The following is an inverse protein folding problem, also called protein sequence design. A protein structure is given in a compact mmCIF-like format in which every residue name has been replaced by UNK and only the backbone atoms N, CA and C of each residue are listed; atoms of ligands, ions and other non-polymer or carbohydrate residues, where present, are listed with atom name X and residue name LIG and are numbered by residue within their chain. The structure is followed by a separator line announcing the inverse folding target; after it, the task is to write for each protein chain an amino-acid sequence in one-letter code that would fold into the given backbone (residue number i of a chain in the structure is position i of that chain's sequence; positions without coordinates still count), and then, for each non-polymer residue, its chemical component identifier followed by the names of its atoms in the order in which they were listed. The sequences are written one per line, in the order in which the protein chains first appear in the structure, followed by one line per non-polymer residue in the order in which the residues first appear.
data_IF_561651806651
#
_entry.id   IF_561651806651
#
_cell.length_a   1.000
_cell.length_b   1.000
_cell.length_c   1.000
_cell.angle_alpha   90.00
_cell.angle_beta   90.00
_cell.angle_gamma   90.00
#
_symmetry.space_group_name_H-M   'P 1'
#
loop_
_entity.id
_entity.type
_entity.pdbx_description
1 polymer ?
#
# COMPACT_ATOMS: atom_id res chain seq x y z
N UNK A 1 13.25 4.23 7.94
CA UNK A 1 11.83 4.51 9.36
C UNK A 1 10.95 3.51 9.26
N UNK A 2 10.96 2.82 10.40
CA UNK A 2 9.91 1.78 10.63
C UNK A 2 8.44 2.02 10.64
N UNK A 3 7.60 0.95 10.01
CA UNK A 3 6.33 1.11 10.25
C UNK A 3 6.07 1.10 11.91
N UNK A 4 4.82 2.33 11.79
CA UNK A 4 4.11 2.13 13.45
C UNK A 4 3.32 0.46 13.33
N UNK A 5 2.99 -0.04 14.77
CA UNK A 5 2.50 -0.73 15.24
C UNK A 5 1.28 -0.99 14.45
N UNK A 6 0.27 -2.04 14.23
CA UNK A 6 -0.43 -2.31 13.61
C UNK A 6 -1.57 -2.10 14.53
N UNK A 7 -1.85 -1.86 16.00
CA UNK A 7 -2.85 -2.20 16.94
C UNK A 7 -2.91 -0.44 16.92
N UNK A 8 -2.07 0.31 16.85
CA UNK A 8 -1.91 2.00 16.93
C UNK A 8 -2.56 1.98 15.86
N UNK A 9 -1.80 1.99 14.90
CA UNK A 9 -3.38 2.30 12.96
C UNK A 9 -4.23 1.87 13.50
N UNK A 10 -4.50 1.04 13.59
CA UNK A 10 -6.14 0.40 13.56
C UNK A 10 -6.95 0.68 14.92
N UNK A 11 -6.10 1.32 16.00
CA UNK A 11 -6.86 2.54 16.97
C UNK A 11 -7.41 3.43 16.95
N UNK A 12 -6.17 4.49 15.84
CA UNK A 12 -6.38 5.72 15.39
C UNK A 12 -7.21 5.86 14.34
N UNK A 13 -7.51 5.03 13.28
CA UNK A 13 -8.53 4.42 12.43
C UNK A 13 -10.13 4.12 12.98
N UNK A 14 -10.05 3.29 14.44
CA UNK A 14 -11.56 3.70 14.82
C UNK A 14 -11.69 4.78 15.36
N UNK A 15 -10.84 5.75 16.35
CA UNK A 15 -11.19 7.02 16.65
C UNK A 15 -11.86 7.80 15.32
N UNK A 16 -11.07 7.88 14.40
CA UNK A 16 -11.85 8.59 13.21
C UNK A 16 -12.74 7.89 12.77
N UNK A 17 -13.16 6.68 13.08
CA UNK A 17 -14.65 6.07 12.63
C UNK A 17 -14.61 5.48 11.29
N UNK A 18 -13.02 5.59 10.85
CA UNK A 18 -13.16 5.09 9.95
C UNK A 18 -13.58 3.25 9.46
N UNK A 19 -13.86 2.65 8.21
CA UNK A 19 -14.52 1.27 8.26
C UNK A 19 -13.04 0.44 7.80
N UNK A 20 -12.03 0.94 7.52
CA UNK A 20 -10.58 0.36 7.43
C UNK A 20 -9.69 -0.07 8.17
N UNK A 21 -9.40 -1.50 7.87
CA UNK A 21 -7.87 -1.90 8.42
C UNK A 21 -6.78 -1.06 8.29
N UNK A 22 -6.01 -1.48 9.21
CA UNK A 22 -4.05 -0.88 9.01
C UNK A 22 -4.18 -1.18 7.72
N UNK A 23 -4.48 -2.00 7.13
CA UNK A 23 -3.76 -2.81 5.93
C UNK A 23 -4.31 -2.30 4.45
N UNK A 24 -5.31 -2.24 4.83
CA UNK A 24 -5.85 -1.16 3.77
C UNK A 24 -5.81 0.53 3.51
N UNK A 25 -5.61 0.95 4.72
CA UNK A 25 -4.89 2.05 4.79
C UNK A 25 -3.80 2.10 4.15
N UNK A 26 -2.53 1.34 4.79
CA UNK A 26 -1.24 1.19 4.13
C UNK A 26 -1.84 0.88 2.46
N UNK A 27 -2.21 0.09 1.96
CA UNK A 27 -2.54 -0.56 1.06
C UNK A 27 -2.82 0.78 0.13
N UNK A 28 -3.86 1.66 0.65
CA UNK A 28 -4.84 2.97 -0.27
C UNK A 28 -3.11 4.18 -0.49
N UNK A 29 -2.54 4.30 0.75
CA UNK A 29 -1.32 4.67 0.90
C UNK A 29 -0.75 4.92 -0.24
N UNK A 30 0.27 3.80 -0.17
CA UNK A 30 1.02 3.25 -1.01
C UNK A 30 0.86 2.76 -2.69
N UNK A 31 -1.01 3.02 -2.69
CA UNK A 31 -1.30 3.09 -4.32
C UNK A 31 -1.02 4.98 -4.99
N UNK A 32 -1.79 5.38 -3.60
CA UNK A 32 -1.90 6.85 -3.51
C UNK A 32 -0.40 7.55 -3.93
N UNK A 33 0.49 7.20 -3.21
CA UNK A 33 2.05 7.54 -3.57
C UNK A 33 2.26 7.06 -4.95
N UNK A 34 2.59 6.10 -4.96
CA UNK A 34 2.38 5.02 -6.44
C UNK A 34 2.23 5.53 -7.50
N UNK A 35 0.92 5.77 -7.26
CA UNK A 35 0.17 6.59 -8.55
C UNK A 35 0.59 7.81 -9.01
N UNK A 36 1.29 8.72 -8.73
CA UNK A 36 1.80 10.27 -8.15
C UNK A 36 1.09 11.28 -7.46
N UNK A 37 0.41 10.61 -6.58
CA UNK A 37 -0.05 11.63 -5.56
C UNK A 37 0.63 12.46 -4.84
N UNK A 38 0.27 13.05 -4.06
CA UNK A 38 1.51 14.14 -2.99
C UNK A 38 1.24 13.82 -1.91
N UNK A 39 2.31 13.83 -1.55
CA UNK A 39 2.75 13.41 -0.02
C UNK A 39 2.01 14.85 0.96
N UNK A 40 0.90 14.68 1.64
CA UNK A 40 0.17 15.66 2.29
C UNK A 40 -0.64 14.98 3.33
N UNK A 41 -0.88 16.08 4.73
CA UNK A 41 -1.67 15.69 5.34
C UNK A 41 -3.13 15.45 5.39
N UNK A 42 -3.31 15.47 4.07
CA UNK A 42 -4.97 15.77 3.49
C UNK A 42 -4.73 13.43 3.19
N UNK A 43 -3.87 13.25 3.11
CA UNK A 43 -3.72 12.01 2.44
C UNK A 43 -5.03 10.94 2.44
N UNK A 44 -5.57 10.71 4.19
CA UNK A 44 -6.37 10.08 4.14
C UNK A 44 -8.01 10.09 3.44
N UNK A 45 -8.32 12.09 3.39
CA UNK A 45 -9.56 11.74 2.60
C UNK A 45 -9.07 11.92 0.96
N UNK A 46 -7.86 11.73 0.56
CA UNK A 46 -7.73 11.96 -0.80
C UNK A 46 -7.99 9.95 -0.80
N UNK A 47 -7.65 9.22 -0.40
CA UNK A 47 -7.76 7.70 -0.40
C UNK A 47 -9.05 7.49 -0.40
N UNK A 48 -9.72 7.76 0.57
CA UNK A 48 -10.82 7.46 1.25
C UNK A 48 -11.85 8.05 -0.27
N UNK A 49 -11.59 8.66 -0.94
CA UNK A 49 -12.48 9.83 -1.77
C UNK A 49 -13.47 10.58 -0.57
N UNK A 50 -13.25 10.67 -0.05
CA UNK A 50 -14.28 11.65 1.34
C UNK A 50 -13.92 13.01 1.33
N UNK A 51 -14.65 14.12 0.84
CA UNK A 51 -14.38 15.70 1.47
C UNK A 51 -14.66 16.25 2.79
N UNK A 52 -15.40 15.52 3.32
CA UNK A 52 -15.64 15.41 5.00
C UNK A 52 -14.25 15.53 5.81
N UNK A 53 -12.84 15.89 5.40
CA UNK A 53 -11.67 16.28 5.65
C UNK A 53 -11.38 15.48 7.06
N UNK A 54 -10.94 14.29 6.96
CA UNK A 54 -10.55 13.34 8.08
C UNK A 54 -8.59 13.52 7.88
N UNK A 55 -8.52 14.39 8.54
CA UNK A 55 -7.04 14.97 9.00
C UNK A 55 -6.57 13.63 9.95
N UNK A 56 -5.14 12.46 9.60
CA UNK A 56 -4.49 12.15 11.11
C UNK A 56 -4.03 12.95 11.75
N UNK A 57 -4.27 12.68 12.95
CA UNK A 57 -3.05 13.91 14.06
C UNK A 57 -2.22 13.80 13.89
N UNK A 58 -1.75 14.98 13.57
CA UNK A 58 -0.03 15.16 13.61
C UNK A 58 0.80 14.49 14.73
N UNK A 59 1.95 13.62 14.57
CA UNK A 59 2.36 12.73 15.36
C UNK A 59 1.95 11.53 15.61
N UNK A 60 0.50 11.23 15.41
CA UNK A 60 -0.41 9.88 15.61
C UNK A 60 0.02 9.29 14.62
N UNK A 61 -0.14 7.65 15.05
CA UNK A 61 0.10 6.55 14.23
C UNK A 61 -0.30 6.85 12.92
N UNK A 62 -1.13 7.63 12.53
CA UNK A 62 -1.18 7.28 10.83
C UNK A 62 -0.59 8.71 10.17
N UNK A 63 -0.10 9.49 10.90
CA UNK A 63 1.00 10.53 10.30
C UNK A 63 2.11 10.08 10.06
N UNK A 64 2.46 8.86 10.91
CA UNK A 64 3.61 8.31 11.20
C UNK A 64 3.78 6.88 10.33
N UNK A 65 2.61 6.15 9.68
CA UNK A 65 2.38 6.06 8.72
C UNK A 65 2.47 6.28 7.69
N UNK A 66 2.05 7.42 7.12
CA UNK A 66 2.82 8.08 5.77
C UNK A 66 4.16 8.40 5.59
N UNK A 67 4.58 9.32 7.03
CA UNK A 67 6.42 8.92 7.19
C UNK A 67 6.98 7.96 6.64
N UNK A 68 6.78 6.95 7.69
CA UNK A 68 7.32 6.03 7.32
C UNK A 68 7.14 5.67 5.85
N UNK A 69 6.13 5.12 5.25
CA UNK A 69 5.95 4.88 3.52
C UNK A 69 6.65 5.29 2.90
N UNK A 70 6.14 6.88 3.21
CA UNK A 70 7.02 8.00 2.11
C UNK A 70 8.29 7.80 1.95
N UNK A 71 9.48 7.61 3.79
CA UNK A 71 10.67 7.13 3.37
C UNK A 71 11.07 5.81 2.94
N UNK A 72 10.11 4.68 3.01
CA UNK A 72 10.80 3.59 2.48
C UNK A 72 10.48 3.16 0.89
N UNK A 73 9.65 3.98 0.29
CA UNK A 73 9.91 3.98 -1.33
C UNK A 73 10.72 4.71 -1.68
N UNK A 74 11.28 5.61 -1.13
CA UNK A 74 12.56 6.49 -1.53
C UNK A 74 13.62 5.92 -1.09
N UNK A 75 13.71 4.54 -0.21
CA UNK A 75 15.04 3.90 -0.11
C UNK A 75 15.91 3.28 -0.95
N UNK A 76 17.08 3.22 -0.80
CA UNK A 76 17.75 2.91 -1.98
C UNK A 76 18.05 1.55 -1.45
N UNK A 77 18.00 0.88 -0.35
CA UNK A 77 18.27 -0.07 0.06
C UNK A 77 16.99 -1.31 0.13
N UNK A 78 16.01 -0.76 -0.72
CA UNK A 78 14.60 -1.63 -1.20
C UNK A 78 14.40 -1.77 0.42
N UNK A 79 13.79 -1.19 1.52
CA UNK A 79 13.76 -1.98 2.76
C UNK A 79 11.94 -1.42 2.58
N UNK A 80 11.27 -1.33 1.60
CA UNK A 80 9.98 -1.07 1.63
C UNK A 80 9.03 -2.51 2.68
N UNK A 81 8.54 -2.49 3.61
CA UNK A 81 7.16 -3.14 4.22
C UNK A 81 6.31 -2.98 4.10
N UNK A 82 5.30 -4.23 4.16
CA UNK A 82 3.99 -4.32 4.15
C UNK A 82 3.49 -4.57 5.25
N UNK A 83 2.41 -3.34 5.74
CA UNK A 83 1.23 -3.36 7.19
C UNK A 83 0.83 -4.60 6.70
N UNK A 84 0.10 -5.73 7.37
CA UNK A 84 -0.82 -6.27 7.15
C UNK A 84 -1.71 -6.13 8.35
N UNK A 85 -1.15 -7.35 9.50
CA UNK A 85 -1.74 -8.02 10.97
C UNK A 85 -1.16 -8.01 11.90
N UNK A 86 -1.35 -8.49 13.14
CA UNK A 86 -0.35 -8.63 13.77
C UNK A 86 0.40 -9.90 13.95
N UNK A 87 1.36 -9.57 14.28
CA UNK A 87 2.50 -10.58 14.44
C UNK A 87 1.95 -12.17 14.74
N UNK A 88 2.09 -13.27 14.32
CA UNK A 88 1.50 -14.47 14.73
C UNK A 88 -0.44 -15.16 14.44
N UNK A 89 -0.49 -14.06 13.78
CA UNK A 89 -2.31 -14.49 13.13
C UNK A 89 -2.24 -15.47 12.49
N UNK A 90 -3.27 -15.91 12.37
CA UNK A 90 -3.40 -17.34 11.56
C UNK A 90 -3.24 -17.16 9.93
N UNK A 91 -2.93 -17.80 9.07
CA UNK A 91 -2.36 -18.23 7.87
C UNK A 91 -3.91 -17.53 6.63
N UNK A 92 -5.07 -17.66 7.24
CA UNK A 92 -6.05 -16.91 6.36
C UNK A 92 -6.24 -15.33 6.54
N UNK A 93 -6.31 -15.13 7.89
CA UNK A 93 -6.36 -13.82 8.04
C UNK A 93 -5.03 -12.46 7.35
N UNK A 94 -3.82 -13.06 7.51
CA UNK A 94 -2.77 -12.55 7.20
C UNK A 94 -3.03 -12.94 5.52
N UNK A 95 -3.38 -13.87 4.71
CA UNK A 95 -3.60 -14.13 3.56
C UNK A 95 -4.68 -12.85 2.78
N UNK A 96 -6.18 -12.84 3.75
CA UNK A 96 -6.94 -11.79 3.64
C UNK A 96 -6.58 -10.46 3.94
N UNK A 97 -5.57 -10.37 4.48
CA UNK A 97 -4.98 -8.57 4.99
C UNK A 97 -4.28 -8.29 3.75
N UNK A 98 -3.64 -9.38 2.82
CA UNK A 98 -2.34 -9.33 2.10
C UNK A 98 -3.65 -8.95 0.24
N UNK A 99 -4.71 -9.23 0.24
CA UNK A 99 -5.46 -9.27 -0.76
C UNK A 99 -6.24 -7.64 -0.86
N UNK A 100 -6.87 -7.68 0.86
CA UNK A 100 -7.42 -6.28 1.25
C UNK A 100 -6.32 -4.99 0.99
N UNK A 101 -4.94 -5.78 1.07
CA UNK A 101 -3.87 -4.43 1.22
C UNK A 101 -4.02 -4.65 -0.94
N UNK A 102 -3.82 -5.26 -1.57
CA UNK A 102 -4.07 -5.22 -3.01
C UNK A 102 -4.97 -4.19 -3.46
N UNK A 103 -6.16 -4.49 -2.94
CA UNK A 103 -7.37 -4.02 -3.85
C UNK A 103 -7.08 -2.23 -3.04
N UNK A 104 -6.87 -1.77 -2.03
CA UNK A 104 -6.22 -0.72 -1.36
C UNK A 104 -5.65 0.44 -2.36
N UNK A 105 -4.22 -0.96 -2.32
CA UNK A 105 -3.69 -0.31 -3.09
C UNK A 105 -3.65 0.23 -4.66
N UNK A 106 -5.16 -0.40 -5.67
CA UNK A 106 -5.36 -0.23 -6.57
C UNK A 106 -6.16 0.84 -6.54
N UNK A 107 -6.94 0.67 -5.19
CA UNK A 107 -7.83 1.89 -5.30
C UNK A 107 -7.22 3.52 -5.11
N UNK A 108 -6.17 3.59 -4.26
CA UNK A 108 -5.33 4.63 -4.18
C UNK A 108 -4.81 4.63 -5.39
N UNK A 109 -3.79 3.80 -6.29
CA UNK A 109 -3.04 3.67 -7.22
C UNK A 109 -4.04 4.92 -8.97
N UNK A 110 -5.06 4.04 -8.33
CA UNK A 110 -6.46 4.78 -9.51
C UNK A 110 -6.67 6.27 -9.17
N UNK A 111 -7.08 6.78 -8.07
CA UNK A 111 -7.26 7.82 -7.61
C UNK A 111 -6.27 9.00 -7.75
N UNK A 112 -4.84 8.57 -7.44
CA UNK A 112 -3.85 9.38 -8.05
C UNK A 112 -3.50 9.63 -9.66
N UNK A 113 -3.26 8.33 -10.45
CA UNK A 113 -3.66 8.10 -11.71
C UNK A 113 -4.44 9.05 -12.76
N UNK A 114 -4.31 11.12 -12.45
CA UNK A 114 -5.38 11.50 -13.25
C UNK A 114 -5.21 11.13 -14.83
N UNK A 115 -4.43 10.93 -15.20
CA UNK A 115 -4.04 10.11 -16.54
C UNK A 115 -3.50 8.88 -16.55
N UNK A 116 -3.52 8.13 -17.38
CA UNK A 116 -2.89 6.82 -17.29
C UNK A 116 -1.28 6.67 -17.64
N UNK A 117 -0.46 6.93 -16.49
CA UNK A 117 0.80 6.75 -16.18
C UNK A 117 1.42 5.66 -17.06
N UNK A 118 2.75 6.17 -18.22
CA UNK A 118 3.48 5.47 -18.70
C UNK A 118 4.16 4.85 -17.95
N UNK A 119 4.20 3.42 -17.69
CA UNK A 119 4.32 2.45 -16.84
C UNK A 119 5.17 1.44 -18.20
N UNK A 120 6.23 0.68 -17.41
CA UNK A 120 6.92 -0.38 -18.15
C UNK A 120 5.53 -1.51 -18.86
N UNK A 121 6.53 -2.00 -19.26
CA UNK A 121 6.01 -2.90 -20.05
C UNK A 121 6.03 -4.25 -18.60
N UNK A 122 6.76 -4.34 -17.62
CA UNK A 122 6.80 -5.03 -16.70
C UNK A 122 5.74 -4.49 -15.36
N UNK A 123 5.67 -3.41 -15.56
CA UNK A 123 4.94 -2.17 -14.64
C UNK A 123 3.57 -2.70 -14.67
N UNK A 124 3.12 -3.00 -16.21
CA UNK A 124 1.74 -2.82 -16.80
C UNK A 124 1.49 -4.99 -16.14
N UNK A 125 2.19 -5.36 -16.75
CA UNK A 125 1.82 -6.76 -15.61
C UNK A 125 1.83 -7.02 -14.37
N UNK A 126 3.01 -6.20 -13.59
CA UNK A 126 2.67 -6.21 -12.24
C UNK A 126 1.33 -5.71 -11.80
N UNK A 127 1.06 -4.23 -12.13
CA UNK A 127 -0.32 -4.35 -12.18
C UNK A 127 -1.46 -4.97 -12.36
N UNK A 128 -1.67 -6.03 -12.90
CA UNK A 128 -2.47 -6.76 -13.64
C UNK A 128 -2.51 -8.01 -12.62
N UNK A 129 -1.24 -8.41 -12.21
CA UNK A 129 -1.33 -8.91 -11.12
C UNK A 129 -1.40 -8.86 -10.02
N UNK A 130 -1.42 -7.74 -9.61
CA UNK A 130 -1.96 -7.07 -8.39
C UNK A 130 -3.30 -7.20 -8.38
N UNK A 131 -4.10 -7.00 -9.41
CA UNK A 131 -5.29 -7.07 -9.57
C UNK A 131 -5.90 -8.24 -9.33
N UNK A 132 -5.31 -9.65 -9.57
CA UNK A 132 -5.76 -10.92 -9.72
C UNK A 132 -5.47 -10.94 -8.38
N UNK A 133 -4.24 -10.46 -7.51
CA UNK A 133 -4.55 -10.92 -6.04
C UNK A 133 -5.65 -10.07 -5.37
N UNK A 134 -5.88 -9.18 -5.69
CA UNK A 134 -7.34 -8.22 -5.12
C UNK A 134 -8.46 -8.86 -5.60
N UNK A 135 -8.44 -9.89 -6.45
CA UNK A 135 -10.13 -10.62 -6.79
C UNK A 135 -10.21 -11.96 -5.74
N UNK A 136 -8.84 -12.29 -5.61
CA UNK A 136 -8.94 -13.58 -4.46
C UNK A 136 -9.32 -13.34 -2.99
N UNK A 137 -9.20 -14.69 -2.49
CA UNK A 137 -9.91 -14.86 -1.32
C UNK A 137 -9.00 -15.95 -0.15
N UNK A 138 -8.48 -15.96 1.28
CA UNK A 138 -8.21 -17.10 1.83
C UNK A 138 -8.93 -18.29 1.57
N UNK A 139 -10.37 -18.13 1.07
CA UNK A 139 -10.87 -19.56 0.52
C UNK A 139 -10.09 -20.07 -0.43
N UNK A 140 -9.86 -19.63 -1.47
CA UNK A 140 -8.89 -20.06 -2.37
C UNK A 140 -7.90 -20.72 -2.31
N UNK A 141 -6.81 -20.48 -0.55
CA UNK A 141 -5.56 -20.54 -0.74
C UNK A 141 -5.88 -22.01 0.78
N UNK A 142 -5.46 -23.29 0.07
CA UNK A 142 -5.28 -24.80 0.67
C UNK A 142 -4.58 -25.16 1.85
N UNK A 143 -4.94 -24.26 3.09
CA UNK A 143 -4.11 -24.27 4.39
C UNK A 143 -3.25 -25.58 4.67
N UNK A 144 -2.17 -25.43 3.89
CA UNK A 144 -1.04 -26.57 4.60
C UNK A 144 0.49 -25.37 4.75
N UNK A 145 1.57 -26.48 5.18
CA UNK A 145 3.12 -25.95 5.14
C UNK A 145 3.59 -25.35 4.31
N UNK A 146 2.94 -25.48 3.11
CA UNK A 146 3.91 -25.67 1.73
C UNK A 146 2.79 -23.20 1.47
N UNK A 147 1.76 -22.97 2.41
CA UNK A 147 1.43 -22.09 2.28
C UNK A 147 2.02 -20.98 2.74
N UNK A 148 2.42 -20.98 3.73
CA UNK A 148 3.86 -19.72 4.54
C UNK A 148 4.14 -19.36 3.79
N UNK A 149 5.66 -20.28 3.15
CA UNK A 149 6.24 -19.91 2.15
C UNK A 149 5.39 -19.62 0.92
N UNK A 150 4.68 -20.03 0.26
CA UNK A 150 3.52 -19.13 -0.97
C UNK A 150 3.09 -18.04 -0.28
N UNK A 151 2.73 -17.94 0.95
CA UNK A 151 1.81 -16.51 1.13
C UNK A 151 3.46 -15.24 0.97
N UNK A 152 4.97 -15.61 1.97
CA UNK A 152 5.58 -14.85 1.71
C UNK A 152 6.88 -14.78 0.48
N UNK A 153 6.29 -15.59 -0.49
CA UNK A 153 6.78 -14.97 -1.86
C UNK A 153 5.89 -14.02 -2.87
N UNK A 154 4.32 -14.27 -2.51
CA UNK A 154 3.69 -13.29 -2.82
C UNK A 154 3.42 -12.18 -2.26
N UNK A 155 4.14 -11.67 -0.81
CA UNK A 155 3.97 -10.69 0.01
C UNK A 155 5.17 -10.02 -0.74
N UNK A 156 6.70 -10.98 -0.76
CA UNK A 156 7.77 -10.32 -1.73
C UNK A 156 7.25 -9.74 -3.15
N UNK A 157 6.75 -10.51 -3.75
CA UNK A 157 5.64 -10.03 -5.06
C UNK A 157 5.35 -8.80 -4.49
N UNK A 158 4.35 -8.59 -3.90
CA UNK A 158 3.76 -7.32 -3.93
C UNK A 158 4.24 -5.90 -3.33
N UNK A 159 6.06 -6.27 -2.45
CA UNK A 159 6.23 -5.54 -2.13
C UNK A 159 7.58 -4.87 -3.41
N UNK A 160 7.92 -5.78 -4.14
CA UNK A 160 8.61 -5.72 -5.69
C UNK A 160 7.83 -4.63 -6.42
N UNK A 161 6.71 -5.51 -6.68
CA UNK A 161 5.35 -4.41 -7.72
C UNK A 161 5.43 -3.38 -7.50
N UNK A 162 5.05 -2.91 -5.43
CA UNK A 162 4.73 -1.65 -5.41
C UNK A 162 6.33 -0.72 -5.80
N UNK A 163 7.61 -0.91 -5.83
CA UNK A 163 8.56 -0.45 -6.17
C UNK A 163 8.47 0.11 -7.09
N UNK A 164 8.43 -1.25 -8.24
CA UNK A 164 8.41 -0.86 -9.48
C UNK A 164 7.65 0.49 -9.87
N UNK A 165 6.27 -0.17 -9.18
CA UNK A 165 5.22 1.14 -9.84
C UNK A 165 5.37 2.61 -9.34
N UNK A 166 5.96 2.88 -8.36
CA UNK A 166 6.55 3.57 -7.47
C UNK A 166 7.82 4.17 -8.54
N UNK A 167 8.66 3.37 -8.90
CA UNK A 167 9.67 3.96 -9.98
C UNK A 167 9.50 4.88 -10.91
N UNK A 168 8.45 3.92 -12.00
CA UNK A 168 7.54 4.59 -13.45
C UNK A 168 7.09 5.58 -13.46
N UNK A 169 5.94 6.12 -12.46
CA UNK A 169 4.88 6.54 -12.19
C UNK A 169 6.28 8.02 -11.58
N UNK A 170 6.81 7.96 -10.63
CA UNK A 170 7.14 8.89 -9.39
C UNK A 170 8.56 9.54 -10.05
N UNK A 171 9.86 8.44 -10.09
CA UNK A 171 11.16 8.41 -9.73
C UNK A 171 11.61 8.81 -11.77
N UNK A 172 10.70 7.90 -12.74
CA UNK A 172 11.25 8.02 -14.18
C UNK A 172 10.70 9.69 -14.38
N UNK A 173 9.35 9.84 -14.32
CA UNK A 173 9.44 11.70 -14.86
C UNK A 173 9.79 12.64 -13.96
N UNK A 174 10.39 12.64 -12.39
CA UNK A 174 10.99 13.49 -11.73
C UNK A 174 12.89 13.40 -12.52
N UNK A 175 13.29 12.58 -12.28
CA UNK A 175 14.64 12.08 -13.81
C UNK A 175 14.56 12.76 -14.49
N UNK A 176 13.45 12.73 -15.56
CA UNK A 176 13.51 13.31 -16.89
C UNK A 176 13.35 14.91 -17.01
N UNK A 177 12.35 15.74 -15.65
CA UNK A 177 12.31 17.03 -15.57
C UNK A 177 13.68 17.69 -14.69
N UNK A 178 14.40 17.14 -14.04
CA UNK A 178 15.91 18.09 -13.74
C UNK A 178 16.62 18.01 -14.62
N UNK A 179 16.50 17.07 -16.07
CA UNK A 179 17.05 17.38 -17.42
C UNK A 179 16.62 18.37 -17.97
N UNK A 180 16.01 18.53 -18.16
CA UNK A 180 15.43 19.77 -18.91
C UNK A 180 15.02 20.98 -18.54
#
# INVERSE_FOLDING_TARGET
MDLPDVTAVQTESRQLALASSAAELHGGLCGWLSGGGADSGDWLARILADTAQVAPKQGGALDQLRQATVAQLEDRDFAFELLLVEDGAPLPARTDALFDWCRAFLGGFGLAAQQRPALSEEGEEALQDLARLAQASSDDFDAGEEDDTALAEIEEFVRVAVLLLHGDCVMGPRFRQRLN
#
